data_IF_180482781984
#
_entry.id   IF_180482781984
#
_cell.length_a   1.000
_cell.length_b   1.000
_cell.length_c   1.000
_cell.angle_alpha   90.00
_cell.angle_beta   90.00
_cell.angle_gamma   90.00
#
_symmetry.space_group_name_H-M   'P 1'
#
loop_
_entity.id
_entity.type
_entity.pdbx_description
1 polymer ?
#
# COMPACT_ATOMS: atom_id res chain seq x y z
N UNK A 1 -39.90 29.42 9.39
CA UNK A 1 -38.87 29.90 8.42
C UNK A 1 -37.42 29.93 8.57
N UNK A 2 -37.65 30.78 9.91
CA UNK A 2 -36.16 31.27 10.68
C UNK A 2 -35.16 30.13 11.27
N UNK A 3 -36.14 29.22 11.98
CA UNK A 3 -35.41 27.52 12.49
C UNK A 3 -34.60 26.83 11.90
N UNK A 4 -34.50 26.56 10.20
CA UNK A 4 -33.96 25.70 9.78
C UNK A 4 -32.94 26.41 9.33
N UNK A 5 -32.68 27.63 9.12
CA UNK A 5 -31.46 28.49 8.65
C UNK A 5 -30.63 28.85 9.71
N UNK A 6 -31.09 28.60 10.86
CA UNK A 6 -30.07 28.51 12.06
C UNK A 6 -29.17 27.11 12.24
N UNK A 7 -30.33 25.91 12.00
CA UNK A 7 -29.38 24.56 11.98
C UNK A 7 -28.47 24.61 10.86
N UNK A 8 -28.68 25.07 9.94
CA UNK A 8 -27.77 25.05 8.39
C UNK A 8 -26.31 25.94 8.73
N UNK A 9 -26.82 26.79 9.74
CA UNK A 9 -25.50 28.30 10.08
C UNK A 9 -25.00 27.04 11.19
N UNK A 10 -25.44 26.69 11.99
CA UNK A 10 -24.93 25.53 12.93
C UNK A 10 -24.11 24.87 12.60
N UNK A 11 -24.62 23.78 11.54
CA UNK A 11 -23.91 22.80 10.41
C UNK A 11 -22.41 23.54 9.79
N UNK A 12 -22.89 24.33 9.33
CA UNK A 12 -21.83 24.94 8.68
C UNK A 12 -20.62 25.77 9.52
N UNK A 13 -20.95 26.25 10.68
CA UNK A 13 -19.66 26.33 12.04
C UNK A 13 -19.51 25.39 12.88
N UNK A 14 -19.87 24.69 12.51
CA UNK A 14 -19.30 23.13 13.16
C UNK A 14 -17.95 22.33 12.40
N UNK A 15 -18.79 22.28 10.76
CA UNK A 15 -17.49 22.45 10.00
C UNK A 15 -16.38 22.81 9.44
N UNK A 16 -16.73 24.21 10.09
CA UNK A 16 -15.46 24.97 9.70
C UNK A 16 -14.40 25.11 11.22
N UNK A 17 -14.46 24.65 12.28
CA UNK A 17 -13.90 24.24 13.55
C UNK A 17 -12.25 23.29 13.54
N UNK A 18 -12.57 22.48 12.68
CA UNK A 18 -11.97 21.24 12.10
C UNK A 18 -10.25 21.06 11.17
N UNK A 19 -9.57 22.50 11.52
CA UNK A 19 -8.36 22.32 10.43
C UNK A 19 -7.10 23.11 11.20
N UNK A 20 -6.55 22.32 12.17
CA UNK A 20 -5.03 22.72 12.93
C UNK A 20 -4.95 21.38 11.78
N UNK A 21 -4.14 21.92 10.88
CA UNK A 21 -3.43 20.55 10.04
C UNK A 21 -2.14 20.37 10.32
N UNK A 22 -2.32 18.87 11.63
CA UNK A 22 -1.02 18.54 12.03
C UNK A 22 -0.79 17.76 11.00
N UNK A 23 0.54 17.48 10.30
CA UNK A 23 0.66 16.86 9.38
C UNK A 23 1.71 15.28 9.71
N UNK A 24 1.52 14.65 9.10
CA UNK A 24 2.58 13.33 8.94
C UNK A 24 1.82 12.15 9.78
N UNK A 25 1.57 11.00 9.84
CA UNK A 25 2.13 10.10 9.37
C UNK A 25 1.63 9.25 8.08
N UNK A 26 2.19 8.74 7.19
CA UNK A 26 1.65 8.36 5.83
C UNK A 26 2.74 7.00 6.14
N UNK A 27 2.18 5.62 5.97
CA UNK A 27 2.28 4.62 5.59
C UNK A 27 3.01 4.66 4.11
N UNK A 28 4.10 3.91 3.88
CA UNK A 28 5.08 3.43 2.65
C UNK A 28 4.12 3.78 1.58
N UNK A 29 3.85 4.45 0.82
CA UNK A 29 3.07 4.49 -0.46
C UNK A 29 3.58 3.83 -1.72
N UNK A 30 2.81 2.73 -2.37
CA UNK A 30 3.16 1.71 -3.26
C UNK A 30 2.88 1.83 -4.67
N UNK A 31 3.01 2.51 -5.92
CA UNK A 31 2.96 2.80 -7.45
C UNK A 31 2.14 1.98 -7.78
N UNK A 32 2.98 0.46 -7.84
CA UNK A 32 2.91 -0.91 -8.01
C UNK A 32 2.01 -1.55 -6.84
N UNK A 33 0.95 -1.17 -6.48
CA UNK A 33 -0.01 -1.59 -5.52
C UNK A 33 -0.80 -2.68 -6.00
N UNK A 34 -1.44 -2.47 -6.97
CA UNK A 34 -1.82 -3.48 -7.88
C UNK A 34 -1.27 -4.73 -8.15
N UNK A 35 0.38 -4.68 -7.76
CA UNK A 35 1.03 -6.05 -8.15
C UNK A 35 1.50 -6.21 -6.58
N UNK A 36 1.43 -5.50 -5.64
CA UNK A 36 2.03 -5.66 -4.18
C UNK A 36 0.56 -5.93 -3.23
N UNK A 37 -0.60 -6.51 -3.79
CA UNK A 37 -1.86 -5.68 -3.29
C UNK A 37 -1.70 -6.66 -1.78
N UNK A 38 -1.11 -7.92 -1.63
CA UNK A 38 -1.15 -8.24 -0.06
C UNK A 38 -0.66 -7.35 1.38
N UNK A 39 0.13 -6.36 1.05
CA UNK A 39 0.10 -5.17 1.71
C UNK A 39 -1.03 -4.02 2.14
N UNK A 40 -1.38 -4.70 1.25
CA UNK A 40 -2.60 -3.32 1.07
C UNK A 40 -4.01 -3.91 1.91
N UNK A 41 -4.01 -5.68 1.85
CA UNK A 41 -5.28 -6.01 1.48
C UNK A 41 -5.21 -7.61 1.60
N UNK A 42 -5.07 -8.21 3.36
CA UNK A 42 -4.91 -9.47 3.68
C UNK A 42 -5.90 -10.44 3.19
N UNK A 43 -6.76 -10.05 2.50
CA UNK A 43 -7.55 -11.62 2.15
C UNK A 43 -7.30 -11.71 0.39
N UNK A 44 -6.00 -10.79 -0.11
CA UNK A 44 -5.71 -11.08 -1.05
C UNK A 44 -4.82 -12.62 -1.29
N UNK A 45 -4.05 -12.93 0.05
CA UNK A 45 -3.63 -13.85 0.34
C UNK A 45 -4.04 -15.04 -0.98
N UNK A 46 -2.78 -16.02 -1.55
CA UNK A 46 -3.59 -17.14 -1.85
C UNK A 46 -4.56 -17.03 -3.36
N UNK A 47 -4.97 -15.82 -3.94
CA UNK A 47 -5.80 -15.11 -4.73
C UNK A 47 -5.14 -15.79 -5.66
N UNK A 48 -4.21 -15.32 -5.97
CA UNK A 48 -3.65 -15.67 -7.75
C UNK A 48 -3.37 -17.37 -8.11
N UNK A 49 -3.91 -18.02 -6.80
CA UNK A 49 -4.24 -19.24 -7.22
C UNK A 49 -2.51 -20.55 -7.56
N UNK A 50 -1.50 -19.58 -7.11
CA UNK A 50 -0.16 -20.17 -7.48
C UNK A 50 0.42 -19.63 -5.60
N UNK A 51 1.62 -19.92 -5.95
CA UNK A 51 2.66 -19.75 -4.53
C UNK A 51 3.19 -18.44 -5.93
N UNK A 52 3.13 -17.34 -4.50
CA UNK A 52 3.38 -15.73 -5.64
C UNK A 52 4.59 -15.14 -4.87
N UNK A 53 5.91 -14.89 -5.03
CA UNK A 53 6.95 -14.18 -4.19
C UNK A 53 7.33 -13.10 -5.03
N UNK A 54 6.55 -11.91 -4.13
CA UNK A 54 7.05 -10.38 -4.90
C UNK A 54 8.27 -9.89 -4.05
N UNK A 55 9.12 -8.77 -4.87
CA UNK A 55 9.33 -7.88 -4.35
C UNK A 55 9.48 -6.64 -4.89
N UNK A 56 10.34 -5.78 -4.15
CA UNK A 56 10.18 -4.14 -4.57
C UNK A 56 10.73 -3.14 -3.67
N UNK A 57 11.83 -2.62 -4.34
CA UNK A 57 12.30 -1.01 -4.09
C UNK A 57 12.07 0.08 -4.50
N UNK A 58 11.57 0.59 -4.11
CA UNK A 58 11.45 2.31 -4.25
C UNK A 58 12.45 3.25 -3.31
N UNK A 59 12.98 4.26 -4.15
CA UNK A 59 13.59 5.76 -3.64
C UNK A 59 12.90 6.38 -4.12
N UNK A 60 12.09 7.48 -3.13
CA UNK A 60 10.96 8.33 -2.90
C UNK A 60 11.72 9.99 -3.12
N UNK A 61 11.87 10.79 -3.84
CA UNK A 61 11.75 12.09 -4.08
C UNK A 61 14.22 12.03 -4.02
N UNK A 62 14.12 11.44 -4.98
CA UNK A 62 15.39 11.21 -5.32
C UNK A 62 16.14 12.76 -5.35
N UNK A 63 17.53 12.70 -4.88
CA UNK A 63 18.12 14.37 -4.58
C UNK A 63 17.76 14.92 -3.33
N UNK A 64 16.78 14.31 -2.92
CA UNK A 64 16.89 14.88 -1.33
C UNK A 64 17.45 13.88 -0.01
N UNK A 65 18.44 14.47 0.50
CA UNK A 65 18.92 13.77 1.62
C UNK A 65 18.15 13.09 2.79
N UNK A 66 18.63 12.07 3.23
CA UNK A 66 17.38 11.60 4.15
C UNK A 66 16.05 11.02 3.09
N UNK A 67 15.47 10.98 1.71
CA UNK A 67 14.86 10.80 1.83
C UNK A 67 13.90 9.21 1.65
N UNK A 68 12.66 9.28 1.66
CA UNK A 68 12.01 7.73 2.17
C UNK A 68 12.69 7.17 1.56
N UNK A 69 13.52 5.75 1.58
CA UNK A 69 13.50 4.38 1.00
C UNK A 69 12.58 3.42 1.32
N UNK A 70 11.57 2.63 0.57
CA UNK A 70 11.18 1.17 1.06
C UNK A 70 11.54 -0.08 0.48
N UNK A 71 11.49 -1.23 1.15
CA UNK A 71 11.57 -2.40 0.96
C UNK A 71 10.62 -2.97 1.21
N UNK A 72 9.75 -4.15 0.03
CA UNK A 72 8.83 -4.89 0.50
C UNK A 72 9.11 -6.39 -0.43
N UNK A 73 9.48 -7.60 0.35
CA UNK A 73 9.34 -8.53 -0.24
C UNK A 73 7.85 -9.21 0.59
N UNK A 74 7.19 -10.12 -0.29
CA UNK A 74 6.33 -11.13 0.37
C UNK A 74 6.35 -12.57 -0.46
N UNK A 75 6.03 -13.37 0.31
CA UNK A 75 5.37 -14.46 -0.59
C UNK A 75 3.90 -15.23 0.31
N UNK A 76 3.54 -15.62 -0.72
CA UNK A 76 2.06 -16.09 -0.66
C UNK A 76 1.47 -17.04 -1.04
N UNK A 77 0.65 -17.90 -0.87
CA UNK A 77 0.19 -19.41 -1.54
C UNK A 77 -1.31 -19.47 -1.07
N UNK A 78 -2.02 -20.32 -1.75
CA UNK A 78 -3.12 -21.03 -1.74
C UNK A 78 -2.77 -22.03 -1.26
N UNK A 79 -3.26 -22.69 -0.19
CA UNK A 79 -3.31 -23.53 0.60
C UNK A 79 -3.72 -25.35 -0.07
N UNK A 80 -3.21 -26.08 -0.91
CA UNK A 80 -3.62 -26.60 -1.50
C UNK A 80 -5.16 -27.73 -1.07
N UNK A 81 -6.02 -27.98 -1.88
CA UNK A 81 -7.25 -28.77 -1.36
C UNK A 81 -8.04 -28.09 0.36
N UNK A 82 -8.33 -26.93 -0.10
CA UNK A 82 -8.78 -26.08 1.36
C UNK A 82 -9.05 -24.44 0.29
N UNK A 83 -10.05 -23.88 1.18
CA UNK A 83 -9.64 -22.19 0.95
C UNK A 83 -9.27 -21.17 2.03
N UNK A 84 -8.03 -21.74 1.80
CA UNK A 84 -7.34 -21.38 2.75
C UNK A 84 -6.12 -20.67 1.77
N UNK A 85 -6.10 -19.22 2.07
CA UNK A 85 -4.64 -18.88 1.89
C UNK A 85 -3.52 -18.63 3.16
N UNK A 86 -2.25 -18.20 2.81
CA UNK A 86 -1.63 -17.97 3.90
C UNK A 86 -0.17 -16.80 2.98
N UNK A 87 0.04 -15.82 4.02
CA UNK A 87 1.12 -14.55 3.14
C UNK A 87 1.90 -14.70 4.90
N UNK A 88 3.36 -14.79 3.84
CA UNK A 88 4.21 -13.53 4.83
C UNK A 88 5.14 -12.38 4.26
N UNK A 89 4.96 -11.32 4.48
CA UNK A 89 5.61 -10.17 4.42
C UNK A 89 6.25 -9.40 4.98
N UNK A 90 7.37 -9.02 4.55
CA UNK A 90 8.77 -8.58 5.24
C UNK A 90 8.33 -6.92 4.58
N UNK A 91 8.17 -5.71 5.32
CA UNK A 91 8.79 -4.16 4.52
C UNK A 91 9.66 -3.25 5.64
N UNK A 92 10.44 -3.06 5.00
CA UNK A 92 12.01 -1.82 5.70
C UNK A 92 11.23 -0.77 5.10
N UNK A 93 11.07 0.51 5.88
CA UNK A 93 11.07 1.38 5.52
C UNK A 93 12.11 2.31 6.31
N UNK A 94 12.99 3.43 5.86
CA UNK A 94 13.80 4.51 6.02
C UNK A 94 13.32 5.27 5.59
N UNK A 95 13.28 6.81 6.61
CA UNK A 95 12.93 7.53 6.37
C UNK A 95 14.61 8.53 7.35
N UNK A 96 15.10 8.91 6.57
CA UNK A 96 15.91 9.84 7.10
C UNK A 96 16.71 8.87 8.60
N UNK A 97 16.77 9.45 9.55
CA UNK A 97 17.51 8.50 10.89
C UNK A 97 16.37 7.52 11.64
N UNK A 98 15.54 7.23 11.28
CA UNK A 98 14.01 6.21 11.03
C UNK A 98 14.31 5.37 10.28
N UNK A 99 14.46 3.61 11.31
CA UNK A 99 14.06 2.95 10.33
C UNK A 99 12.96 1.60 11.29
N UNK A 100 11.75 1.86 9.99
CA UNK A 100 10.51 0.63 10.62
C UNK A 100 11.20 -0.28 10.20
N UNK A 101 10.80 -1.76 10.45
CA UNK A 101 10.55 -3.18 9.89
C UNK A 101 9.37 -3.56 10.60
N UNK A 102 8.49 -3.82 9.72
CA UNK A 102 7.52 -4.48 9.80
C UNK A 102 7.49 -6.09 9.20
N UNK A 103 6.85 -6.88 10.04
CA UNK A 103 6.93 -8.38 9.82
C UNK A 103 5.17 -8.87 9.80
N UNK A 104 4.90 -9.34 8.94
CA UNK A 104 3.29 -9.42 8.65
C UNK A 104 3.07 -11.46 8.48
N UNK A 105 2.05 -11.56 8.97
CA UNK A 105 1.23 -12.71 8.82
C UNK A 105 0.15 -12.57 8.75
N UNK A 106 -0.57 -12.76 6.75
CA UNK A 106 -1.73 -13.09 6.77
C UNK A 106 -2.63 -14.44 6.38
N UNK A 107 -3.70 -14.51 6.70
CA UNK A 107 -4.24 -15.66 6.66
C UNK A 107 -5.57 -15.14 5.74
N UNK A 108 -6.14 -15.93 4.45
CA UNK A 108 -7.35 -15.74 3.91
C UNK A 108 -8.00 -16.81 3.70
N UNK A 109 -9.38 -16.70 3.71
CA UNK A 109 -10.23 -17.57 3.34
C UNK A 109 -11.24 -17.20 2.49
N UNK A 110 -11.48 -18.25 1.69
CA UNK A 110 -12.07 -17.56 0.12
C UNK A 110 -13.74 -18.50 0.30
N UNK A 111 -14.54 -17.92 -0.47
CA UNK A 111 -15.68 -17.96 -0.62
C UNK A 111 -16.12 -18.61 -2.47
N UNK A 112 -16.54 -19.76 -2.72
CA UNK A 112 -16.82 -19.55 -4.29
C UNK A 112 -18.25 -19.29 -4.13
N UNK A 113 -18.61 -18.24 -4.61
CA UNK A 113 -19.72 -17.58 -4.96
C UNK A 113 -20.98 -18.21 -6.10
N UNK A 114 -20.60 -19.06 -6.59
CA UNK A 114 -20.87 -20.41 -7.51
C UNK A 114 -21.28 -19.56 -9.17
N UNK A 115 -20.87 -18.36 -9.34
CA UNK A 115 -20.86 -17.69 -10.66
C UNK A 115 -19.92 -17.61 -11.39
N UNK A 116 -19.34 -17.68 -12.75
CA UNK A 116 -18.03 -17.43 -13.32
C UNK A 116 -17.13 -17.04 -12.79
N UNK A 117 -16.39 -18.03 -11.70
CA UNK A 117 -15.45 -18.15 -11.23
C UNK A 117 -15.26 -16.55 -10.21
N UNK A 118 -16.27 -16.71 -9.46
CA UNK A 118 -16.80 -14.95 -8.68
C UNK A 118 -15.81 -15.47 -6.89
N UNK A 119 -15.21 -14.99 -6.37
CA UNK A 119 -15.11 -15.53 -4.75
C UNK A 119 -14.57 -14.13 -4.23
N UNK A 120 -14.98 -14.56 -3.05
CA UNK A 120 -15.15 -13.89 -2.32
C UNK A 120 -14.39 -13.97 -0.66
N UNK A 121 -13.36 -13.55 -0.98
CA UNK A 121 -12.02 -13.61 0.87
C UNK A 121 -12.14 -12.95 1.70
N UNK A 122 -12.37 -13.63 2.76
CA UNK A 122 -11.92 -12.75 4.10
C UNK A 122 -10.94 -12.94 4.63
N UNK A 123 -9.87 -11.34 5.09
CA UNK A 123 -8.56 -11.67 5.55
C UNK A 123 -8.17 -11.36 6.96
N UNK A 124 -7.22 -11.76 7.20
CA UNK A 124 -6.84 -11.53 8.98
C UNK A 124 -5.47 -11.17 8.54
N UNK A 125 -5.09 -10.28 9.41
CA UNK A 125 -3.35 -9.98 9.10
C UNK A 125 -2.97 -9.78 10.74
N UNK A 126 -1.93 -10.62 11.11
CA UNK A 126 -0.72 -10.48 12.17
C UNK A 126 0.57 -9.50 11.62
N UNK A 127 0.80 -8.53 12.66
CA UNK A 127 2.45 -7.75 12.55
C UNK A 127 2.84 -7.66 13.45
N UNK A 128 4.32 -7.18 13.26
CA UNK A 128 5.02 -6.46 14.44
C UNK A 128 6.01 -5.37 13.52
N UNK A 129 5.94 -4.48 14.27
CA UNK A 129 6.53 -3.20 13.91
C UNK A 129 7.88 -3.24 14.89
N UNK A 130 8.95 -2.93 13.75
CA UNK A 130 10.24 -2.86 15.40
C UNK A 130 10.82 -1.33 14.41
N UNK A 131 10.64 -0.65 15.46
CA UNK A 131 11.07 1.42 15.49
C UNK A 131 12.84 1.26 15.98
N UNK A 132 13.43 1.87 15.15
CA UNK A 132 14.32 2.35 15.46
C UNK A 132 14.95 3.93 14.56
N UNK A 133 15.00 4.60 15.69
CA UNK A 133 15.60 5.62 15.66
C UNK A 133 16.85 6.59 16.03
N UNK A 134 18.04 6.84 15.35
CA UNK A 134 19.19 7.01 15.89
C UNK A 134 18.99 8.92 15.49
N UNK A 135 18.73 9.31 16.96
CA UNK A 135 18.82 10.58 17.32
C UNK A 135 20.25 11.41 17.25
N UNK A 136 20.78 10.35 17.50
CA UNK A 136 22.26 10.39 17.71
C UNK A 136 22.82 11.00 16.04
N UNK A 137 22.80 10.89 15.36
CA UNK A 137 22.73 10.85 13.94
C UNK A 137 22.21 12.34 13.62
N UNK A 138 21.62 12.68 13.92
CA UNK A 138 20.58 14.45 14.11
C UNK A 138 22.06 15.44 13.94
N UNK A 139 21.80 16.45 13.34
CA UNK A 139 22.00 18.17 13.09
C UNK A 139 21.30 18.46 13.82
N UNK A 140 21.40 18.65 15.81
CA UNK A 140 20.62 19.04 16.38
C UNK A 140 21.32 20.35 16.63
N UNK A 141 19.82 21.70 16.50
CA UNK A 141 20.48 22.93 16.74
C UNK A 141 20.69 23.31 18.21
N UNK A 142 19.88 22.56 19.23
CA UNK A 142 20.68 22.31 20.64
C UNK A 142 21.21 21.19 21.00
N UNK A 143 22.15 21.02 20.96
CA UNK A 143 23.11 19.76 21.27
C UNK A 143 22.64 18.88 23.32
N UNK A 144 22.13 20.47 23.74
CA UNK A 144 21.20 19.82 25.26
C UNK A 144 20.07 19.55 25.34
N UNK A 145 19.40 19.57 24.26
CA UNK A 145 17.85 18.85 24.12
C UNK A 145 17.57 17.29 24.49
N UNK A 146 17.16 17.40 25.46
CA UNK A 146 16.99 15.78 26.12
C UNK A 146 16.22 14.83 25.03
N UNK A 147 15.61 15.32 24.43
CA UNK A 147 14.66 14.75 23.48
C UNK A 147 15.30 14.15 22.30
N UNK A 148 16.58 14.32 22.06
CA UNK A 148 17.45 14.00 20.95
C UNK A 148 18.66 13.29 21.49
N UNK A 149 18.75 13.16 23.01
CA UNK A 149 19.97 12.26 23.62
C UNK A 149 19.91 11.22 23.52
N UNK A 150 18.92 10.66 23.34
CA UNK A 150 18.69 9.00 23.45
C UNK A 150 18.00 8.17 22.53
N UNK A 151 18.97 7.40 21.11
CA UNK A 151 18.02 6.94 20.44
C UNK A 151 16.63 6.16 20.66
N UNK A 152 16.16 5.29 20.09
CA UNK A 152 15.04 4.50 20.07
C UNK A 152 15.45 3.28 19.26
N UNK A 153 15.99 2.28 20.15
CA UNK A 153 16.07 0.98 19.23
C UNK A 153 15.27 -0.22 20.23
N UNK A 154 14.79 -0.63 18.84
CA UNK A 154 13.90 -1.78 18.84
C UNK A 154 12.57 -1.45 19.64
N UNK A 155 12.16 -0.58 19.46
CA UNK A 155 11.08 -0.81 19.99
C UNK A 155 10.05 -1.43 19.14
N UNK A 156 9.43 -2.44 19.78
CA UNK A 156 8.33 -3.56 19.20
C UNK A 156 6.67 -3.12 19.48
N UNK A 157 6.07 -2.96 18.37
CA UNK A 157 4.69 -2.99 18.48
C UNK A 157 3.91 -3.86 17.65
N UNK A 158 3.25 -4.38 17.76
CA UNK A 158 2.30 -5.48 17.62
C UNK A 158 0.86 -4.93 17.01
N UNK A 159 0.38 -5.31 15.61
CA UNK A 159 -0.44 -4.87 15.11
C UNK A 159 -1.41 -6.08 14.56
N UNK A 160 -3.24 -5.86 14.48
CA UNK A 160 -3.86 -6.96 13.62
C UNK A 160 -4.42 -5.80 12.84
N UNK A 161 -4.73 -6.87 11.64
CA UNK A 161 -5.46 -5.92 10.60
C UNK A 161 -6.49 -6.99 9.95
N UNK A 162 -7.49 -6.57 9.29
CA UNK A 162 -8.67 -7.42 8.20
C UNK A 162 -8.87 -7.01 6.99
N UNK A 163 -9.17 -7.71 6.25
CA UNK A 163 -9.59 -7.58 4.93
C UNK A 163 -10.61 -8.44 3.62
N UNK A 164 -11.56 -7.53 3.19
CA UNK A 164 -12.45 -8.35 2.32
C UNK A 164 -12.19 -8.35 1.05
N UNK A 165 -11.72 -9.41 0.06
CA UNK A 165 -11.58 -8.98 -1.29
C UNK A 165 -12.78 -9.86 -2.03
N UNK A 166 -12.74 -9.20 -2.91
CA UNK A 166 -13.82 -9.93 -4.16
C UNK A 166 -13.21 -9.98 -5.23
N UNK A 167 -12.85 -10.95 -5.67
CA UNK A 167 -12.34 -11.00 -7.33
C UNK A 167 -13.03 -12.43 -8.29
N UNK A 168 -13.16 -11.80 -9.88
CA UNK A 168 -13.06 -13.31 -10.61
C UNK A 168 -11.84 -13.03 -11.77
N UNK A 169 -12.34 -13.75 -12.67
CA UNK A 169 -10.92 -13.61 -13.34
C UNK A 169 -10.68 -12.25 -13.94
N UNK A 170 -11.31 -10.93 -14.15
CA UNK A 170 -11.73 -9.83 -14.43
C UNK A 170 -11.35 -8.57 -13.64
N UNK A 171 -12.11 -8.61 -12.59
CA UNK A 171 -12.02 -8.01 -11.56
C UNK A 171 -12.09 -8.25 -10.24
N UNK A 172 -11.45 -6.93 -9.08
CA UNK A 172 -11.40 -7.05 -8.04
C UNK A 172 -12.01 -6.13 -7.33
N UNK A 173 -11.84 -6.29 -6.37
CA UNK A 173 -13.10 -5.14 -5.06
C UNK A 173 -12.38 -5.79 -3.87
N UNK A 174 -11.54 -4.25 -2.79
CA UNK A 174 -11.02 -5.13 -1.67
C UNK A 174 -11.40 -3.72 -1.03
N UNK A 175 -11.54 -3.87 0.39
CA UNK A 175 -11.70 -2.98 1.57
C UNK A 175 -10.63 -3.69 2.76
N UNK A 176 -10.08 -2.99 3.30
CA UNK A 176 -9.28 -3.30 4.23
C UNK A 176 -8.83 -2.27 5.40
N UNK A 177 -8.50 -2.79 6.25
CA UNK A 177 -7.57 -1.70 7.31
C UNK A 177 -6.76 -2.68 7.85
N UNK A 178 -5.05 -2.65 7.29
CA UNK A 178 -4.01 -3.31 7.19
C UNK A 178 -3.80 -3.65 8.75
N UNK A 179 -3.65 -2.29 9.57
CA UNK A 179 -3.36 -2.29 10.88
C UNK A 179 -4.86 -1.68 12.00
N UNK A 180 -5.35 -2.02 12.86
CA UNK A 180 -6.31 -1.36 14.01
C UNK A 180 -5.98 -1.11 14.86
N UNK A 181 -4.79 -1.38 15.55
CA UNK A 181 -3.95 -0.95 16.70
C UNK A 181 -3.23 0.46 16.43
N UNK A 182 -3.76 1.59 17.41
CA UNK A 182 -3.48 3.14 17.27
C UNK A 182 -2.03 2.87 18.58
N UNK A 183 -0.56 3.10 18.24
CA UNK A 183 0.21 3.18 18.99
C UNK A 183 0.40 4.82 19.45
N UNK A 184 0.46 4.97 20.32
CA UNK A 184 0.75 6.13 20.65
C UNK A 184 1.84 6.11 21.54
N UNK A 185 3.03 6.66 20.68
CA UNK A 185 4.81 6.81 21.69
C UNK A 185 4.72 7.92 22.59
N UNK A 186 3.87 7.60 24.03
CA UNK A 186 4.26 8.58 24.83
C UNK A 186 5.53 8.12 25.72
N UNK A 187 6.56 8.66 25.64
CA UNK A 187 7.41 8.68 27.07
C UNK A 187 7.20 9.82 28.41
N UNK A 188 7.01 9.59 29.33
CA UNK A 188 6.49 10.36 30.30
C UNK A 188 7.65 11.86 29.99
N UNK A 189 8.34 11.91 29.78
CA UNK A 189 9.63 12.83 29.70
C UNK A 189 9.81 13.44 28.50
N UNK A 190 9.27 13.26 27.27
CA UNK A 190 8.92 13.68 25.79
C UNK A 190 7.72 13.73 25.18
N UNK A 191 8.08 15.37 24.60
CA UNK A 191 6.73 16.14 24.06
C UNK A 191 6.35 15.62 22.41
N UNK A 192 6.99 13.97 22.24
CA UNK A 192 7.36 13.69 20.71
C UNK A 192 5.73 12.69 20.61
N UNK A 193 5.05 12.54 20.19
CA UNK A 193 3.81 11.95 20.41
C UNK A 193 3.48 11.43 18.89
N UNK A 194 4.32 10.12 18.44
CA UNK A 194 4.23 9.33 16.92
C UNK A 194 2.94 8.70 17.35
N UNK A 195 1.96 8.98 16.51
CA UNK A 195 0.54 8.20 16.42
C UNK A 195 0.48 7.38 15.13
N UNK A 196 0.60 6.18 15.27
CA UNK A 196 0.30 5.17 14.15
C UNK A 196 -0.92 5.06 14.00
N UNK A 197 -1.93 5.28 13.18
CA UNK A 197 -3.29 5.43 13.15
C UNK A 197 -3.70 4.66 11.90
N UNK A 198 -5.19 4.07 12.17
CA UNK A 198 -6.19 3.11 11.45
C UNK A 198 -5.90 3.91 9.97
N UNK A 199 -6.00 3.16 9.09
CA UNK A 199 -5.65 3.32 7.46
C UNK A 199 -6.59 2.69 7.29
N UNK A 200 -8.01 2.96 6.39
CA UNK A 200 -8.91 2.31 5.49
C UNK A 200 -8.66 2.01 3.96
N UNK A 201 -8.23 1.21 3.64
CA UNK A 201 -8.34 0.93 2.12
C UNK A 201 -8.98 0.13 1.34
N UNK A 202 -9.93 1.21 0.24
CA UNK A 202 -10.67 0.41 -0.44
C UNK A 202 -9.96 0.55 -1.89
N UNK A 203 -9.62 -0.51 -2.62
CA UNK A 203 -9.23 -1.04 -3.84
C UNK A 203 -10.22 -1.22 -4.59
N UNK A 204 -10.23 -1.19 -6.17
CA UNK A 204 -10.44 -1.88 -7.39
C UNK A 204 -10.10 -1.68 -8.74
N UNK A 205 -10.16 -2.55 -9.80
CA UNK A 205 -9.68 -2.88 -11.26
C UNK A 205 -10.62 -4.17 -12.07
N UNK A 206 -10.46 -3.28 -13.21
CA UNK A 206 -11.34 -4.30 -14.14
C UNK A 206 -10.59 -4.77 -15.41
N UNK A 207 -10.55 -5.86 -15.88
CA UNK A 207 -9.78 -5.39 -16.83
C UNK A 207 -10.73 -5.73 -18.48
N UNK A 208 -10.48 -4.87 -19.47
CA UNK A 208 -11.12 -5.06 -20.35
C UNK A 208 -10.30 -5.76 -21.90
N UNK A 209 -10.51 -6.39 -22.61
CA UNK A 209 -10.19 -6.91 -23.77
C UNK A 209 -10.48 -6.14 -24.78
N UNK A 210 -9.78 -4.91 -25.32
CA UNK A 210 -9.91 -4.43 -26.36
C UNK A 210 -9.73 -5.02 -27.32
N UNK A 211 -8.90 -6.04 -27.54
CA UNK A 211 -8.68 -6.82 -28.88
C UNK A 211 -7.91 -8.01 -28.60
N UNK A 212 -7.45 -9.12 -29.03
CA UNK A 212 -6.38 -10.74 -28.81
C UNK A 212 -5.53 -9.77 -28.05
N UNK A 213 -5.03 -8.79 -28.71
CA UNK A 213 -3.67 -8.38 -28.37
C UNK A 213 -3.40 -7.20 -27.26
N UNK A 214 -4.64 -6.83 -26.62
CA UNK A 214 -4.38 -5.57 -26.17
C UNK A 214 -5.29 -5.38 -25.20
N UNK A 215 -4.89 -5.83 -24.04
CA UNK A 215 -6.05 -5.41 -22.80
C UNK A 215 -5.64 -4.31 -21.89
N UNK A 216 -6.59 -3.50 -21.64
CA UNK A 216 -6.57 -2.42 -20.75
C UNK A 216 -7.91 -2.98 -19.19
N UNK A 217 -6.62 -2.35 -18.18
CA UNK A 217 -6.98 -2.19 -17.07
C UNK A 217 -6.85 -1.14 -16.28
N UNK A 218 -7.82 -0.38 -16.36
CA UNK A 218 -8.13 1.19 -14.82
C UNK A 218 -7.99 0.39 -13.68
N UNK A 219 -7.67 0.73 -12.90
CA UNK A 219 -7.53 0.31 -11.18
C UNK A 219 -7.62 1.91 -10.43
N UNK A 220 -8.21 1.72 -9.14
CA UNK A 220 -8.00 2.75 -8.32
C UNK A 220 -7.76 2.30 -6.84
N UNK A 221 -7.43 3.03 -6.37
CA UNK A 221 -7.18 3.03 -4.56
C UNK A 221 -7.86 4.27 -3.87
N UNK A 222 -8.36 3.86 -3.18
CA UNK A 222 -8.36 4.85 -1.92
C UNK A 222 -8.24 4.68 -0.74
N UNK A 223 -7.56 5.98 0.20
CA UNK A 223 -6.86 5.37 1.09
C UNK A 223 -7.52 7.01 2.09
N UNK A 224 -8.09 6.19 3.21
CA UNK A 224 -8.91 7.09 4.41
C UNK A 224 -7.88 6.62 5.94
N UNK A 225 -7.99 8.41 6.35
CA UNK A 225 -7.64 8.22 7.87
C UNK A 225 -8.12 9.22 8.58
N UNK A 226 -8.28 9.35 9.58
CA UNK A 226 -8.82 9.97 10.47
C UNK A 226 -7.97 11.31 11.17
N UNK A 227 -8.33 12.18 10.42
CA UNK A 227 -7.89 13.68 10.86
C UNK A 227 -6.85 13.71 9.82
N UNK A 228 -7.22 13.20 8.45
CA UNK A 228 -5.93 13.98 7.13
C UNK A 228 -7.12 13.98 5.74
N UNK A 229 -6.47 14.38 4.84
CA UNK A 229 -7.83 14.74 3.55
C UNK A 229 -7.37 12.91 2.80
N UNK A 230 -8.77 12.66 2.28
CA UNK A 230 -8.81 11.71 1.82
C UNK A 230 -7.62 11.21 0.55
N UNK A 231 -7.14 10.07 0.01
CA UNK A 231 -5.91 10.12 -0.92
C UNK A 231 -6.62 9.32 -1.34
N UNK A 232 -6.80 9.42 -3.53
CA UNK A 232 -7.15 8.94 -4.36
C UNK A 232 -6.07 8.87 -5.23
N UNK A 233 -5.69 7.29 -5.64
CA UNK A 233 -4.94 7.15 -6.55
C UNK A 233 -5.53 6.53 -7.71
N UNK A 234 -5.63 6.72 -9.03
CA UNK A 234 -6.40 6.51 -10.11
C UNK A 234 -5.11 5.98 -11.36
N UNK A 235 -5.05 4.44 -11.58
CA UNK A 235 -4.28 3.93 -12.61
C UNK A 235 -5.37 3.49 -13.97
N UNK A 236 -4.44 3.86 -15.14
CA UNK A 236 -4.75 2.93 -16.37
C UNK A 236 -3.51 2.07 -17.19
N UNK A 237 -3.74 0.61 -17.11
CA UNK A 237 -2.47 -0.10 -18.06
C UNK A 237 -2.99 -0.60 -18.87
N UNK A 238 -2.18 -0.94 -19.96
CA UNK A 238 -2.13 -1.43 -20.66
C UNK A 238 -1.18 -2.50 -21.38
N UNK A 239 -1.78 -3.84 -21.45
CA UNK A 239 -1.12 -4.91 -21.80
C UNK A 239 -0.88 -5.49 -22.77
N UNK A 240 -0.19 -5.36 -23.54
CA UNK A 240 0.14 -6.08 -25.76
C UNK A 240 0.59 -7.20 -25.26
N UNK A 241 0.06 -7.81 -26.16
CA UNK A 241 0.47 -9.31 -26.61
C UNK A 241 0.63 -10.60 -25.40
N UNK A 242 0.32 -9.88 -24.10
CA UNK A 242 0.22 -10.65 -22.72
C UNK A 242 2.03 -10.64 -22.47
N UNK A 243 2.58 -10.06 -22.94
CA UNK A 243 4.25 -9.68 -22.26
C UNK A 243 4.30 -8.08 -21.90
N UNK A 244 4.04 -7.13 -22.36
CA UNK A 244 4.38 -5.37 -22.09
C UNK A 244 3.56 -5.02 -21.76
N UNK A 245 3.32 -4.40 -20.17
CA UNK A 245 2.47 -3.75 -19.85
C UNK A 245 3.24 -2.11 -19.99
N UNK A 246 2.18 -1.29 -20.29
CA UNK A 246 2.55 0.41 -20.10
C UNK A 246 1.40 1.02 -19.43
N UNK A 247 1.77 1.68 -18.46
CA UNK A 247 0.29 2.74 -17.68
C UNK A 247 0.56 3.78 -17.26
N UNK A 248 -0.28 4.49 -17.08
CA UNK A 248 0.03 5.81 -16.21
C UNK A 248 -0.83 5.48 -14.71
N UNK A 249 -0.32 6.17 -14.16
CA UNK A 249 -1.43 6.44 -13.08
C UNK A 249 -1.18 7.95 -12.24
N UNK A 250 -2.35 8.38 -11.64
CA UNK A 250 -2.30 9.92 -11.14
C UNK A 250 -2.54 9.78 -9.77
N UNK A 251 -2.10 10.25 -8.49
CA UNK A 251 -2.49 9.95 -7.22
C UNK A 251 -2.95 12.20 -6.93
N UNK A 252 -4.05 12.02 -6.36
CA UNK A 252 -4.52 13.35 -6.19
C UNK A 252 -3.61 13.82 -4.94
N UNK A 253 -3.37 15.40 -5.34
CA UNK A 253 -2.53 16.29 -4.72
C UNK A 253 -1.36 15.54 -3.88
N UNK A 254 -0.65 14.37 -4.83
CA UNK A 254 0.77 13.92 -4.60
C UNK A 254 1.73 13.76 -6.10
N UNK A 255 1.42 13.09 -7.18
CA UNK A 255 1.94 12.68 -8.16
C UNK A 255 1.70 12.44 -9.34
N UNK A 256 1.54 12.14 -10.31
CA UNK A 256 1.84 11.84 -11.71
C UNK A 256 2.70 10.27 -11.82
N UNK A 257 2.22 9.69 -12.66
CA UNK A 257 3.24 8.75 -12.55
C UNK A 257 3.06 7.58 -13.86
N UNK A 258 4.30 7.19 -14.62
CA UNK A 258 4.42 6.43 -15.44
C UNK A 258 4.95 4.94 -15.36
N UNK A 259 4.21 4.10 -16.00
CA UNK A 259 4.56 2.85 -15.16
C UNK A 259 4.83 1.80 -16.52
N UNK A 260 5.89 1.28 -16.43
CA UNK A 260 6.15 -0.15 -18.04
C UNK A 260 6.35 -1.35 -16.73
N UNK A 261 5.77 -2.51 -17.39
CA UNK A 261 6.21 -4.22 -16.93
C UNK A 261 6.26 -4.72 -18.34
N UNK A 262 7.17 -6.20 -17.88
CA UNK A 262 7.22 -7.17 -18.39
C UNK A 262 7.70 -8.90 -17.93
N UNK A 263 6.44 -9.31 -18.74
CA UNK A 263 6.24 -10.90 -18.30
C UNK A 263 7.47 -11.07 -19.12
N UNK A 264 8.37 -11.72 -18.19
CA UNK A 264 9.50 -12.25 -18.83
C UNK A 264 9.43 -13.74 -19.23
N UNK A 265 8.71 -14.10 -18.45
CA UNK A 265 8.39 -15.90 -18.31
C UNK A 265 6.89 -16.09 -18.23
N UNK A 266 6.10 -17.28 -18.04
CA UNK A 266 4.92 -16.89 -17.68
C UNK A 266 4.82 -16.73 -16.10
N UNK A 267 5.78 -17.50 -15.51
CA UNK A 267 5.81 -17.08 -14.19
C UNK A 267 6.58 -15.68 -13.29
N UNK A 268 7.54 -15.52 -14.46
CA UNK A 268 8.39 -14.01 -13.81
C UNK A 268 8.12 -12.99 -14.73
N UNK A 269 7.70 -11.68 -13.78
CA UNK A 269 7.16 -10.46 -14.03
C UNK A 269 8.25 -9.49 -13.90
N UNK A 270 8.77 -8.49 -13.83
CA UNK A 270 9.68 -7.31 -13.85
C UNK A 270 8.66 -6.19 -14.07
N UNK A 271 8.07 -5.11 -13.07
CA UNK A 271 8.38 -3.66 -13.35
C UNK A 271 8.88 -2.50 -12.69
N UNK A 272 8.90 -0.95 -12.89
CA UNK A 272 9.38 -0.08 -13.13
C UNK A 272 8.39 0.99 -13.84
N UNK A 273 8.12 1.90 -12.54
CA UNK A 273 7.68 3.19 -12.79
C UNK A 273 8.16 4.46 -11.82
N UNK A 274 8.01 5.29 -12.51
CA UNK A 274 8.74 7.23 -11.93
C UNK A 274 7.27 7.61 -11.66
N UNK A 275 7.42 8.37 -10.68
CA UNK A 275 6.39 9.28 -10.25
C UNK A 275 6.87 10.77 -10.22
N UNK A 276 6.52 11.45 -10.81
CA UNK A 276 7.00 12.73 -10.71
C UNK A 276 6.01 13.74 -10.00
N UNK A 277 6.32 14.82 -8.90
CA UNK A 277 5.44 15.11 -8.20
C UNK A 277 4.91 15.83 -8.18
N UNK A 278 3.64 16.52 -7.92
CA UNK A 278 2.84 17.85 -8.35
C UNK A 278 2.65 18.93 -7.31
N UNK A 279 3.53 18.62 -5.86
CA UNK A 279 3.66 18.93 -5.20
C UNK A 279 4.57 20.42 -4.69
N UNK A 280 4.83 21.02 -4.13
CA UNK A 280 5.93 21.97 -4.29
C UNK A 280 7.27 21.26 -3.61
N UNK A 281 7.02 20.25 -3.59
CA UNK A 281 7.94 19.43 -3.23
C UNK A 281 9.01 18.40 -4.22
N UNK A 282 8.19 19.08 -5.96
CA UNK A 282 8.64 18.59 -7.02
C UNK A 282 9.82 19.94 -7.47
N UNK A 283 10.04 21.10 -6.85
CA UNK A 283 11.31 21.70 -7.09
C UNK A 283 12.42 21.33 -6.52
N UNK A 284 12.43 20.67 -5.68
CA UNK A 284 13.44 20.34 -4.45
C UNK A 284 14.09 18.50 -4.75
N UNK A 285 13.64 17.96 -5.81
CA UNK A 285 13.88 16.52 -6.41
C UNK A 285 13.31 15.95 -7.43
N UNK A 286 14.17 14.89 -7.99
CA UNK A 286 13.96 14.52 -9.59
C UNK A 286 12.95 13.47 -9.29
N UNK A 287 12.31 13.03 -8.72
CA UNK A 287 11.11 12.17 -8.89
C UNK A 287 11.02 10.95 -8.39
N UNK A 288 10.47 9.68 -7.87
CA UNK A 288 10.47 8.72 -7.03
C UNK A 288 11.06 7.80 -7.94
N UNK A 289 11.66 6.40 -7.88
CA UNK A 289 11.66 5.42 -8.64
C UNK A 289 11.05 4.05 -7.90
N UNK A 290 10.65 3.35 -8.65
CA UNK A 290 9.98 2.21 -7.97
C UNK A 290 10.65 0.83 -8.80
N UNK A 291 10.92 -0.24 -8.71
CA UNK A 291 10.86 -1.31 -9.25
C UNK A 291 10.24 -2.65 -8.72
N UNK A 292 10.09 -3.45 -9.06
CA UNK A 292 9.57 -5.18 -8.85
C UNK A 292 10.29 -6.08 -9.30
N UNK A 293 10.13 -6.85 -8.80
CA UNK A 293 9.68 -8.21 -9.57
C UNK A 293 9.31 -9.32 -8.85
N UNK A 294 8.18 -9.69 -9.64
CA UNK A 294 6.95 -11.11 -9.00
C UNK A 294 7.25 -12.35 -9.57
N UNK A 295 7.43 -13.20 -9.06
CA UNK A 295 7.93 -14.60 -9.42
C UNK A 295 6.86 -15.72 -8.52
N UNK A 296 6.30 -16.15 -9.78
CA UNK A 296 5.01 -17.78 -9.82
C UNK A 296 5.88 -19.04 -9.45
N UNK A 297 5.31 -19.56 -8.59
CA UNK A 297 6.08 -21.03 -8.47
C UNK A 297 4.61 -22.10 -8.74
N UNK A 298 5.06 -23.33 -8.68
CA UNK A 298 3.80 -24.34 -9.21
C UNK A 298 2.61 -24.37 -9.69
N UNK A 299 2.56 -23.61 -11.05
CA UNK A 299 1.33 -23.44 -11.53
C UNK A 299 0.73 -25.09 -12.35
N UNK A 300 0.19 -25.67 -10.71
CA UNK A 300 -0.19 -27.13 -11.27
C UNK A 300 -1.66 -27.69 -11.28
N UNK A 301 -2.30 -25.82 -11.60
CA UNK A 301 -3.45 -25.97 -12.38
C UNK A 301 -3.20 -26.50 -14.10
N UNK A 302 -3.57 -27.74 -14.24
CA UNK A 302 -3.58 -27.51 -15.46
C UNK A 302 -4.56 -26.99 -17.22
N UNK A 303 -4.77 -25.63 -16.52
CA UNK A 303 -5.51 -24.67 -17.24
C UNK A 303 -4.06 -23.81 -17.66
N UNK A 304 -4.10 -23.50 -18.44
CA UNK A 304 -3.11 -22.04 -19.12
C UNK A 304 -3.71 -21.03 -18.86
N UNK A 305 -3.57 -20.85 -17.11
CA UNK A 305 -4.37 -19.17 -16.27
C UNK A 305 -3.08 -18.20 -17.06
N UNK A 306 -3.73 -17.40 -18.01
CA UNK A 306 -3.49 -16.36 -18.77
C UNK A 306 -2.34 -15.33 -17.35
N UNK A 307 -1.68 -14.75 -17.75
CA UNK A 307 -0.99 -14.25 -16.36
C UNK A 307 -2.30 -12.92 -16.30
N UNK A 308 -2.66 -13.67 -14.74
CA UNK A 308 -3.39 -13.20 -14.21
C UNK A 308 -3.36 -11.47 -14.03
N UNK A 309 -3.36 -10.46 -15.12
CA UNK A 309 -3.77 -8.98 -15.53
C UNK A 309 -4.67 -8.91 -14.07
N UNK A 310 -4.40 -8.81 -12.54
CA UNK A 310 -4.94 -8.33 -11.54
C UNK A 310 -4.02 -8.98 -10.31
#
# INVERSE_FOLDING_TARGET
MKIHKTIKRTFYGILLMGSAAMHAQQDSQYTHYMYNTINVNPAYAGSRGAMSIFGLHREQWVGLDGAPKTNSFSINTPINNSKLGIGLSFVNDQIGVMKDNTISVDVSYTIDLGSREDKLSFGLKGSVNLLDVRYSELKVYNPGDVMFSQDISGQVSPNVGAGIYYHNDRSYLGLSVPNFLETERYDDNMYATMQQKMHFYLIGGHVFDLNPNLKFKPAFMLKAVQGAPLQADISANFLFIEKFTLGGAYRYDAAWSVLAGFQVTDGLMIGYSYDGETTKLAHYNSGSHEVFLRFELFNKYKRIVSPRFF
#
